data_IF_544612637327
#
_entry.id   IF_544612637327
#
_cell.length_a   1.000
_cell.length_b   1.000
_cell.length_c   1.000
_cell.angle_alpha   90.00
_cell.angle_beta   90.00
_cell.angle_gamma   90.00
#
_symmetry.space_group_name_H-M   'P 1'
#
loop_
_entity.id
_entity.type
_entity.pdbx_description
1 polymer ?
#
# COMPACT_ATOMS: atom_id res chain seq x y z
N UNK A 1 24.95 -4.51 -0.71
CA UNK A 1 24.82 -5.38 0.01
C UNK A 1 23.82 -6.42 -0.39
N UNK A 2 23.67 -7.49 0.27
CA UNK A 2 22.73 -9.19 0.30
C UNK A 2 21.17 -9.09 -0.06
N UNK A 3 20.71 -8.01 0.37
CA UNK A 3 19.36 -8.27 0.67
C UNK A 3 18.62 -8.75 -0.38
N UNK A 4 18.84 -7.80 -1.17
CA UNK A 4 17.91 -8.60 -2.70
C UNK A 4 18.08 -9.54 -3.01
N UNK A 5 19.13 -10.19 -2.77
CA UNK A 5 19.52 -11.74 -3.14
C UNK A 5 18.97 -12.61 -2.15
N UNK A 6 19.29 -12.15 -1.16
CA UNK A 6 17.91 -13.23 0.18
C UNK A 6 16.81 -12.93 0.09
N UNK A 7 16.21 -11.85 -0.13
CA UNK A 7 14.66 -12.20 -0.67
C UNK A 7 13.84 -12.47 -1.45
N UNK A 8 14.97 -12.77 -2.69
CA UNK A 8 14.57 -13.94 -3.96
C UNK A 8 14.77 -14.76 -3.86
N UNK A 9 15.76 -15.59 -3.02
CA UNK A 9 15.95 -16.73 -2.33
C UNK A 9 15.19 -17.26 -1.32
N UNK A 10 14.21 -16.18 -0.60
CA UNK A 10 12.95 -16.60 0.34
C UNK A 10 11.43 -16.86 -0.50
N UNK A 11 11.73 -15.63 -1.53
CA UNK A 11 10.29 -15.89 -2.21
C UNK A 11 10.48 -17.24 -3.46
N UNK A 12 11.58 -17.61 -3.81
CA UNK A 12 11.61 -18.66 -4.66
C UNK A 12 11.43 -20.21 -4.00
N UNK A 13 12.23 -20.19 -2.82
CA UNK A 13 12.40 -20.88 -1.59
C UNK A 13 10.33 -21.37 -1.47
N UNK A 14 9.52 -20.24 -1.13
CA UNK A 14 8.25 -20.29 -0.66
C UNK A 14 7.11 -20.53 -1.88
N UNK A 15 7.33 -20.13 -3.39
CA UNK A 15 7.16 -20.66 -4.16
C UNK A 15 7.33 -22.35 -4.61
N UNK A 16 9.07 -22.71 -4.57
CA UNK A 16 8.74 -24.08 -4.59
C UNK A 16 7.80 -24.97 -3.67
N UNK A 17 7.88 -24.69 -2.60
CA UNK A 17 6.86 -25.13 -1.53
C UNK A 17 5.72 -25.19 -1.63
N UNK A 18 5.12 -24.65 -2.88
CA UNK A 18 3.57 -24.08 -3.20
C UNK A 18 3.06 -23.32 -2.15
N UNK A 19 3.81 -22.23 -1.71
CA UNK A 19 3.00 -21.65 -0.81
C UNK A 19 2.37 -20.34 -1.46
N UNK A 20 1.35 -19.61 -0.80
CA UNK A 20 0.89 -18.35 -1.78
C UNK A 20 1.80 -17.20 -1.21
N UNK A 21 2.32 -16.71 -1.98
CA UNK A 21 3.05 -15.59 -2.23
C UNK A 21 2.56 -13.90 -2.68
N UNK A 22 3.10 -13.03 -1.92
CA UNK A 22 2.98 -11.50 -2.68
C UNK A 22 4.26 -10.97 -2.64
N UNK A 23 4.51 -10.61 -3.90
CA UNK A 23 5.72 -9.72 -4.10
C UNK A 23 5.17 -8.08 -4.46
N UNK A 24 6.17 -6.91 -3.70
CA UNK A 24 5.93 -5.68 -3.95
C UNK A 24 7.81 -5.43 -4.23
N UNK A 25 8.10 -5.11 -5.59
CA UNK A 25 9.06 -4.10 -6.22
C UNK A 25 8.99 -3.11 -7.34
N UNK A 26 9.67 -2.24 -6.34
CA UNK A 26 9.77 -0.51 -6.86
C UNK A 26 11.07 -0.23 -7.52
N UNK A 27 11.99 -1.25 -7.83
CA UNK A 27 13.16 -1.05 -8.53
C UNK A 27 13.15 -1.88 -9.57
N UNK A 28 12.44 -3.84 -9.84
CA UNK A 28 12.15 -3.95 -10.75
C UNK A 28 13.09 -5.09 -10.87
N UNK A 29 14.22 -4.97 -10.38
CA UNK A 29 15.21 -6.08 -10.93
C UNK A 29 14.91 -7.38 -9.68
N UNK A 30 14.25 -7.34 -8.62
CA UNK A 30 13.69 -8.31 -7.47
C UNK A 30 12.20 -8.87 -8.39
N UNK A 31 11.63 -8.56 -8.82
CA UNK A 31 10.57 -8.35 -10.01
C UNK A 31 10.95 -9.95 -10.87
N UNK A 32 11.63 -8.94 -11.92
CA UNK A 32 12.17 -9.53 -12.88
C UNK A 32 13.13 -10.81 -13.01
N UNK A 33 13.72 -10.97 -11.60
CA UNK A 33 14.63 -12.31 -11.63
C UNK A 33 13.60 -13.54 -10.88
N UNK A 34 12.39 -13.10 -10.11
CA UNK A 34 11.19 -13.89 -9.66
C UNK A 34 10.38 -14.11 -10.92
N UNK A 35 10.19 -13.32 -11.30
CA UNK A 35 9.46 -13.59 -12.73
C UNK A 35 10.17 -14.32 -13.97
N UNK A 36 11.24 -14.74 -13.90
CA UNK A 36 12.17 -15.27 -14.99
C UNK A 36 11.90 -16.62 -14.27
N UNK A 37 12.38 -17.48 -13.44
CA UNK A 37 12.46 -18.08 -12.48
C UNK A 37 11.06 -18.68 -12.33
N UNK A 38 9.95 -17.99 -12.18
CA UNK A 38 8.81 -18.48 -12.50
C UNK A 38 7.88 -18.92 -13.92
N UNK A 39 9.32 -18.59 -14.58
CA UNK A 39 8.61 -19.06 -16.44
C UNK A 39 9.35 -20.21 -16.80
N UNK A 40 10.51 -20.33 -15.68
CA UNK A 40 11.57 -21.75 -16.52
C UNK A 40 11.23 -22.57 -15.22
N UNK A 41 10.19 -22.12 -14.14
CA UNK A 41 9.66 -23.96 -13.51
C UNK A 41 8.30 -24.11 -14.00
N UNK A 42 7.62 -23.03 -14.99
CA UNK A 42 6.23 -23.63 -15.64
C UNK A 42 6.71 -24.83 -16.75
N UNK A 43 7.75 -24.28 -17.60
CA UNK A 43 7.85 -25.00 -18.40
C UNK A 43 7.96 -26.95 -17.83
N UNK A 44 8.42 -26.87 -16.38
CA UNK A 44 8.35 -28.07 -15.77
C UNK A 44 6.71 -28.36 -15.51
N UNK A 45 6.43 -27.97 -14.68
CA UNK A 45 5.29 -26.95 -13.79
C UNK A 45 4.22 -26.40 -14.50
N UNK A 46 3.05 -26.70 -15.74
CA UNK A 46 2.54 -25.80 -16.57
C UNK A 46 1.31 -25.40 -15.29
N UNK A 47 0.83 -25.87 -14.60
CA UNK A 47 -0.02 -25.47 -13.38
C UNK A 47 0.59 -24.48 -12.64
N UNK A 48 1.49 -23.91 -12.83
CA UNK A 48 2.28 -23.11 -12.08
C UNK A 48 1.77 -22.19 -12.50
N UNK A 49 1.76 -21.78 -14.00
CA UNK A 49 1.06 -20.64 -14.94
C UNK A 49 -0.10 -20.09 -14.36
N UNK A 50 -1.07 -20.69 -14.07
CA UNK A 50 -2.57 -20.64 -13.33
C UNK A 50 -2.76 -19.89 -12.18
N UNK A 51 -1.67 -20.23 -11.87
CA UNK A 51 -1.29 -19.31 -9.52
C UNK A 51 -0.86 -18.20 -9.85
N UNK A 52 -0.51 -17.64 -11.37
CA UNK A 52 0.51 -16.33 -10.78
C UNK A 52 -0.36 -15.37 -11.47
N UNK A 53 -0.25 -14.15 -10.74
CA UNK A 53 -0.93 -12.91 -11.28
C UNK A 53 -0.03 -11.86 -10.84
N UNK A 54 0.37 -10.83 -12.15
CA UNK A 54 1.12 -9.96 -12.59
C UNK A 54 0.24 -8.75 -12.54
N UNK A 55 0.98 -7.88 -11.76
CA UNK A 55 0.24 -6.70 -11.83
C UNK A 55 1.36 -5.36 -12.55
N UNK A 56 1.32 -4.89 -13.44
CA UNK A 56 2.46 -4.13 -13.66
C UNK A 56 1.69 -2.68 -14.88
N UNK A 57 2.13 -1.41 -14.28
CA UNK A 57 0.98 -0.65 -14.60
C UNK A 57 1.47 -0.09 -15.86
N UNK A 58 2.83 -0.47 -16.66
CA UNK A 58 3.16 -0.20 -17.51
C UNK A 58 3.36 -1.30 -18.50
N UNK A 59 2.75 -1.97 -18.67
CA UNK A 59 2.21 -3.59 -19.30
C UNK A 59 1.01 -3.47 -19.46
N UNK A 60 0.17 -3.43 -20.51
CA UNK A 60 -0.83 -3.57 -20.92
C UNK A 60 -1.43 -4.41 -21.07
N UNK A 61 -1.26 -5.86 -20.79
CA UNK A 61 -0.89 -7.11 -21.09
C UNK A 61 -1.46 -7.57 -19.24
N UNK A 62 -0.39 -6.96 -18.29
CA UNK A 62 -0.50 -7.47 -16.65
C UNK A 62 -1.08 -5.85 -16.62
N UNK A 63 -1.53 -5.22 -17.05
CA UNK A 63 -2.57 -3.94 -16.03
C UNK A 63 -3.38 -4.43 -15.65
N UNK A 64 -3.78 -4.46 -14.36
CA UNK A 64 -4.90 -5.08 -13.73
C UNK A 64 -5.68 -3.77 -13.26
N UNK A 65 -6.90 -3.22 -13.26
CA UNK A 65 -7.89 -2.37 -12.79
C UNK A 65 -7.94 -2.72 -11.05
N UNK A 66 -7.65 -1.99 -10.40
CA UNK A 66 -7.85 -1.82 -9.10
C UNK A 66 -8.73 -0.69 -8.21
N UNK A 67 -9.72 -0.90 -7.85
CA UNK A 67 -10.83 0.35 -7.10
C UNK A 67 -10.38 0.35 -5.95
N UNK A 68 -9.57 1.46 -5.24
CA UNK A 68 -9.44 1.62 -4.28
C UNK A 68 -10.99 1.75 -2.99
N UNK A 69 -11.71 2.24 -3.75
CA UNK A 69 -13.04 3.06 -3.32
C UNK A 69 -14.04 1.69 -2.84
N UNK A 70 -13.34 0.66 -3.56
CA UNK A 70 -14.45 -0.29 -3.89
C UNK A 70 -14.46 -1.54 -2.63
N UNK A 71 -15.69 -2.16 -1.90
CA UNK A 71 -15.66 -2.16 -0.36
C UNK A 71 -15.73 -3.26 -0.58
N UNK A 72 -14.60 -4.58 0.29
CA UNK A 72 -14.66 -5.57 0.28
C UNK A 72 -16.10 -6.69 0.80
N UNK A 73 -16.66 -7.62 0.68
CA UNK A 73 -17.66 -8.10 1.41
C UNK A 73 -17.45 -8.26 3.08
N UNK A 74 -18.53 -7.73 3.83
CA UNK A 74 -18.25 -7.33 4.82
C UNK A 74 -18.01 -6.19 5.64
N UNK A 75 -17.39 -5.24 4.78
CA UNK A 75 -16.98 -4.05 5.07
C UNK A 75 -17.92 -2.99 4.55
N UNK A 76 -17.81 -1.38 5.56
CA UNK A 76 -18.75 -0.55 5.44
C UNK A 76 -17.79 0.22 3.95
N UNK A 77 -18.39 0.99 2.75
CA UNK A 77 -18.00 1.80 2.02
C UNK A 77 -17.29 3.03 2.32
N UNK A 78 -17.96 3.47 3.75
CA UNK A 78 -17.33 4.87 4.44
C UNK A 78 -16.10 4.32 5.06
N UNK A 79 -15.65 3.30 5.53
CA UNK A 79 -14.05 3.04 5.74
C UNK A 79 -13.33 2.85 4.94
N UNK A 80 -13.77 1.95 4.10
CA UNK A 80 -13.24 2.11 2.46
C UNK A 80 -12.50 3.47 2.30
N UNK A 81 -13.56 4.31 2.41
CA UNK A 81 -13.05 5.66 1.63
C UNK A 81 -12.14 6.64 2.97
N UNK A 82 -12.43 6.34 3.72
CA UNK A 82 -11.77 6.97 5.43
C UNK A 82 -10.08 6.32 5.38
N UNK A 83 -9.72 5.12 5.02
CA UNK A 83 -8.50 4.58 4.60
C UNK A 83 -7.97 5.22 3.16
N UNK A 84 -8.67 5.58 2.86
CA UNK A 84 -8.24 5.75 1.33
C UNK A 84 -7.51 7.32 1.58
N UNK A 85 -7.84 8.08 2.46
CA UNK A 85 -8.20 9.10 2.45
C UNK A 85 -6.47 9.06 3.59
N UNK A 86 -6.71 8.08 4.52
CA UNK A 86 -5.50 8.12 5.62
C UNK A 86 -3.93 7.68 4.08
N UNK A 87 -4.54 7.16 3.42
CA UNK A 87 -3.12 6.35 2.61
C UNK A 87 -2.73 7.91 1.71
N UNK A 88 -3.59 8.84 1.17
CA UNK A 88 -3.73 9.63 0.34
C UNK A 88 -2.73 10.82 1.40
N UNK A 89 -3.15 11.34 2.50
CA UNK A 89 -2.67 11.87 3.52
C UNK A 89 -1.26 11.70 3.51
N UNK A 90 -0.76 10.07 3.79
CA UNK A 90 0.17 10.08 4.31
C UNK A 90 1.14 9.75 2.91
N UNK A 91 0.99 9.70 1.79
CA UNK A 91 1.69 9.58 0.71
C UNK A 91 1.94 10.88 0.32
N UNK A 92 1.38 12.38 0.10
CA UNK A 92 1.46 13.17 -0.35
C UNK A 92 1.73 14.25 1.33
N UNK A 93 2.23 13.54 2.01
CA UNK A 93 2.72 14.46 3.74
C UNK A 93 1.67 15.71 4.14
N UNK A 94 0.51 15.62 3.73
CA UNK A 94 -0.28 16.42 3.81
C UNK A 94 -0.15 16.76 5.92
N UNK A 95 -0.23 17.46 6.04
CA UNK A 95 -0.45 17.51 7.39
C UNK A 95 -2.01 18.33 7.96
N UNK A 96 -2.43 17.30 8.70
CA UNK A 96 -4.20 18.07 8.61
C UNK A 96 -4.33 19.32 9.76
N UNK A 97 -3.47 19.13 10.56
CA UNK A 97 -3.25 20.77 11.13
C UNK A 97 -3.17 22.24 10.34
N UNK A 98 -2.65 22.34 8.84
CA UNK A 98 -2.09 23.14 8.09
C UNK A 98 -2.87 23.24 7.33
N UNK A 99 -3.27 22.08 7.06
CA UNK A 99 -4.51 21.93 5.47
C UNK A 99 -6.11 21.07 5.72
N UNK A 100 -6.28 21.44 6.88
CA UNK A 100 -7.56 20.64 7.41
C UNK A 100 -8.90 20.59 6.40
N UNK A 101 -8.94 21.79 5.13
CA UNK A 101 -9.99 22.01 4.36
C UNK A 101 -9.79 20.66 3.19
N UNK A 102 -8.47 20.60 3.03
CA UNK A 102 -7.84 19.71 1.69
C UNK A 102 -8.53 18.48 2.21
N UNK A 103 -7.67 17.68 3.27
CA UNK A 103 -8.66 17.09 4.13
C UNK A 103 -9.75 16.28 3.93
N UNK A 104 -10.71 17.29 4.53
CA UNK A 104 -12.09 17.54 4.37
C UNK A 104 -12.41 17.23 3.07
N UNK A 105 -12.51 18.14 1.98
CA UNK A 105 -12.41 17.97 0.43
C UNK A 105 -11.91 16.47 0.15
N UNK A 106 -10.92 16.43 0.60
CA UNK A 106 -10.58 14.60 -0.24
C UNK A 106 -11.21 13.75 0.47
N UNK A 107 -11.60 13.32 1.79
CA UNK A 107 -12.35 12.77 2.24
C UNK A 107 -14.26 12.77 2.21
N UNK A 108 -14.46 13.88 2.07
CA UNK A 108 -16.29 14.00 1.37
C UNK A 108 -16.37 13.57 0.18
N UNK A 109 -15.28 13.99 -0.43
CA UNK A 109 -15.14 13.21 -2.17
C UNK A 109 -15.21 11.96 -2.19
N UNK A 110 -14.15 11.08 -1.45
CA UNK A 110 -13.80 9.49 -1.23
C UNK A 110 -15.00 9.29 -1.06
N UNK A 111 -15.58 9.46 0.28
CA UNK A 111 -17.03 8.89 0.95
C UNK A 111 -17.79 8.98 -0.22
N UNK A 112 -18.10 10.27 -1.39
CA UNK A 112 -19.53 10.33 -2.74
C UNK A 112 -19.41 9.31 -3.43
N UNK A 113 -17.99 8.95 -3.47
CA UNK A 113 -17.26 8.87 -4.77
C UNK A 113 -17.45 6.52 -4.49
N UNK A 114 -17.18 6.36 -3.20
CA UNK A 114 -17.87 5.33 -2.85
C UNK A 114 -19.19 4.95 -2.54
N UNK A 115 -19.46 6.35 -2.25
CA UNK A 115 -20.90 5.96 -1.98
C UNK A 115 -21.80 5.74 -3.34
N UNK A 116 -21.58 5.98 -4.35
CA UNK A 116 -22.14 6.08 -5.51
C UNK A 116 -21.52 5.11 -6.47
N UNK A 117 -20.75 4.08 -5.82
CA UNK A 117 -20.06 3.11 -6.59
C UNK A 117 -18.78 3.75 -7.91
N UNK A 118 -18.42 4.86 -7.95
CA UNK A 118 -17.38 5.40 -8.35
C UNK A 118 -15.99 5.17 -8.22
N UNK A 119 -14.79 5.52 -9.42
CA UNK A 119 -13.62 5.21 -8.94
C UNK A 119 -12.60 6.19 -8.56
N UNK A 120 -11.43 6.38 -8.22
CA UNK A 120 -10.48 7.56 -8.21
C UNK A 120 -10.86 8.36 -9.80
N UNK A 121 -10.57 7.50 -10.92
CA UNK A 121 -10.76 8.48 -11.94
C UNK A 121 -12.06 9.74 -12.39
N UNK A 122 -12.88 8.80 -11.29
CA UNK A 122 -14.18 10.19 -11.49
C UNK A 122 -13.55 11.14 -10.68
N UNK A 123 -12.97 11.42 -10.04
CA UNK A 123 -12.33 12.49 -8.96
C UNK A 123 -12.27 13.86 -9.56
N UNK A 124 -11.44 13.79 -10.65
CA UNK A 124 -11.38 14.84 -11.18
C UNK A 124 -12.94 16.11 -12.01
N UNK A 125 -13.53 15.39 -12.44
CA UNK A 125 -15.20 15.12 -12.99
C UNK A 125 -15.57 15.84 -11.99
N UNK A 126 -16.06 14.58 -10.66
CA UNK A 126 -17.14 14.82 -9.37
C UNK A 126 -16.42 16.54 -9.16
N UNK A 127 -15.14 16.97 -9.09
CA UNK A 127 -14.76 18.37 -8.51
C UNK A 127 -15.35 19.33 -9.50
N UNK A 128 -15.28 19.51 -10.56
CA UNK A 128 -15.16 20.41 -11.93
C UNK A 128 -16.49 20.22 -12.30
N UNK A 129 -16.96 19.26 -12.34
CA UNK A 129 -18.25 19.35 -13.31
C UNK A 129 -19.55 19.30 -12.24
N UNK A 130 -20.02 20.82 -12.13
CA UNK A 130 -21.40 20.84 -11.46
C UNK A 130 -22.41 20.07 -11.43
N UNK A 131 -22.84 20.72 -12.61
CA UNK A 131 -24.25 19.91 -13.36
C UNK A 131 -24.32 18.15 -13.37
N UNK A 132 -23.03 17.30 -13.48
CA UNK A 132 -22.83 16.07 -13.43
C UNK A 132 -22.66 15.70 -11.67
N UNK A 133 -21.90 16.43 -10.84
CA UNK A 133 -22.00 16.19 -9.24
C UNK A 133 -23.29 16.23 -8.82
N UNK A 134 -24.49 17.49 -8.91
CA UNK A 134 -25.76 18.12 -8.63
C UNK A 134 -26.61 16.78 -8.81
N UNK A 135 -26.55 16.30 -10.35
CA UNK A 135 -27.53 15.12 -10.78
C UNK A 135 -26.95 13.84 -9.84
N UNK A 136 -25.86 13.58 -9.62
CA UNK A 136 -25.82 12.10 -8.70
C UNK A 136 -25.63 12.87 -6.78
N UNK A 137 -25.60 13.67 -6.48
CA UNK A 137 -26.02 14.00 -5.21
C UNK A 137 -27.13 13.38 -4.08
N UNK A 138 -28.33 13.64 -5.24
CA UNK A 138 -29.33 12.88 -4.40
C UNK A 138 -29.24 11.44 -4.54
N UNK A 139 -28.30 10.92 -4.83
CA UNK A 139 -28.45 9.10 -4.80
C UNK A 139 -26.92 8.57 -3.94
N UNK A 140 -26.82 9.81 -3.03
CA UNK A 140 -25.50 9.43 -1.76
C UNK A 140 -26.77 9.27 -0.74
N UNK A 141 -26.49 7.79 0.06
CA UNK A 141 -27.17 7.62 1.15
C UNK A 141 -26.96 8.01 2.13
N UNK A 142 -25.45 8.03 2.21
CA UNK A 142 -24.39 8.75 3.83
C UNK A 142 -25.41 10.05 3.63
N UNK A 143 -26.32 10.58 4.61
CA UNK A 143 -26.73 11.85 5.16
C UNK A 143 -25.57 12.97 5.38
N UNK A 144 -24.37 12.76 5.95
CA UNK A 144 -23.75 14.02 6.31
C UNK A 144 -22.85 14.32 5.24
N UNK A 145 -22.48 12.89 4.43
CA UNK A 145 -21.78 13.47 3.20
C UNK A 145 -22.39 14.20 1.84
N UNK A 146 -23.88 13.66 2.07
CA UNK A 146 -24.97 14.57 1.57
C UNK A 146 -25.32 16.15 1.71
N UNK A 147 -25.27 16.05 2.38
CA UNK A 147 -25.33 17.89 3.72
C UNK A 147 -24.17 18.41 3.12
N UNK A 148 -22.87 17.42 3.46
CA UNK A 148 -21.41 18.56 3.15
C UNK A 148 -22.18 18.96 1.14
N UNK A 149 -22.22 18.11 0.61
CA UNK A 149 -21.95 18.63 -1.07
C UNK A 149 -23.37 19.25 -1.13
N UNK A 150 -24.28 19.50 -0.27
CA UNK A 150 -25.66 20.34 -0.31
C UNK A 150 -25.37 21.83 0.03
N UNK A 151 -25.25 21.90 1.16
CA UNK A 151 -24.88 23.20 2.30
C UNK A 151 -23.30 23.46 2.11
N UNK A 152 -22.09 22.41 2.49
CA UNK A 152 -20.96 23.54 2.95
C UNK A 152 -19.75 23.25 1.56
N UNK A 153 -20.19 22.92 0.74
CA UNK A 153 -19.36 23.07 -0.47
C UNK A 153 -19.84 24.24 -1.26
N UNK A 154 -18.63 24.83 -1.65
CA UNK A 154 -19.45 26.11 -2.44
C UNK A 154 -19.94 25.94 -3.33
N UNK A 155 -20.52 26.72 -3.71
CA UNK A 155 -21.95 27.12 -4.89
C UNK A 155 -21.21 28.22 -6.29
N UNK A 156 -20.58 29.02 -5.78
CA UNK A 156 -20.37 29.90 -7.03
C UNK A 156 -19.00 29.35 -7.47
N UNK A 157 -18.56 29.30 -8.90
CA UNK A 157 -17.97 29.22 -10.11
C UNK A 157 -16.56 29.37 -9.56
N UNK A 158 -16.21 30.56 -9.10
CA UNK A 158 -15.09 31.23 -8.27
C UNK A 158 -14.28 30.46 -7.43
N UNK A 159 -15.38 30.52 -6.33
CA UNK A 159 -14.87 29.68 -4.78
C UNK A 159 -14.81 28.45 -5.23
N UNK A 160 -15.41 27.50 -6.23
CA UNK A 160 -15.17 26.14 -6.41
C UNK A 160 -13.97 26.32 -6.53
N UNK A 161 -13.63 26.85 -7.89
CA UNK A 161 -12.28 26.72 -8.34
C UNK A 161 -11.27 26.69 -7.05
N UNK A 162 -10.81 27.69 -6.59
CA UNK A 162 -10.23 27.99 -5.29
C UNK A 162 -10.36 26.70 -4.42
N UNK A 163 -11.49 26.44 -4.34
CA UNK A 163 -11.71 25.22 -3.25
C UNK A 163 -11.11 23.71 -3.48
N UNK A 164 -11.14 23.85 -4.77
CA UNK A 164 -11.00 22.34 -5.14
C UNK A 164 -9.53 22.48 -5.96
N UNK A 165 -8.55 23.41 -6.40
CA UNK A 165 -7.39 23.72 -6.83
C UNK A 165 -6.55 23.03 -6.05
N UNK A 166 -5.85 22.42 -5.09
CA UNK A 166 -5.19 21.94 -4.19
C UNK A 166 -5.31 20.41 -4.56
N UNK A 167 -6.51 19.96 -4.32
CA UNK A 167 -7.09 18.37 -4.58
C UNK A 167 -6.74 18.06 -5.53
N UNK A 168 -7.06 18.87 -6.78
CA UNK A 168 -7.30 18.68 -8.24
C UNK A 168 -5.71 18.94 -9.11
N UNK A 169 -4.86 19.54 -8.25
CA UNK A 169 -3.43 19.53 -8.79
C UNK A 169 -2.71 18.08 -8.22
N UNK A 170 -2.84 18.10 -7.00
CA UNK A 170 -2.40 17.01 -5.99
C UNK A 170 -2.97 15.32 -6.96
N UNK A 171 -4.36 15.06 -7.24
CA UNK A 171 -5.25 14.27 -7.51
C UNK A 171 -4.61 14.07 -9.57
N UNK A 172 -5.15 15.08 -10.16
CA UNK A 172 -5.07 15.67 -11.52
C UNK A 172 -3.65 15.15 -12.21
N UNK A 173 -2.12 15.19 -11.15
CA UNK A 173 -1.00 14.92 -11.31
C UNK A 173 -0.57 13.46 -12.02
N UNK A 174 -1.70 12.83 -11.05
CA UNK A 174 -1.58 11.40 -10.57
C UNK A 174 -2.27 10.40 -11.96
N UNK A 175 -3.58 11.22 -11.98
CA UNK A 175 -4.73 10.37 -13.04
C UNK A 175 -4.80 11.10 -14.31
N UNK A 176 -3.09 11.82 -14.64
CA UNK A 176 -3.17 12.30 -15.94
C UNK A 176 -1.62 11.14 -16.66
N UNK A 177 -1.47 10.47 -15.97
CA UNK A 177 -0.30 9.02 -16.09
C UNK A 177 -1.81 8.44 -16.47
N UNK A 178 -1.33 8.24 -18.27
CA UNK A 178 -2.28 6.75 -18.51
C UNK A 178 -2.35 5.46 -17.42
N UNK A 179 -0.83 4.73 -17.34
CA UNK A 179 -0.18 3.60 -17.06
C UNK A 179 -1.57 4.01 -15.66
N UNK A 180 -1.14 4.99 -14.96
CA UNK A 180 -1.77 4.44 -13.48
C UNK A 180 -3.18 4.99 -13.34
N UNK A 181 -3.85 5.52 -14.67
CA UNK A 181 -5.19 5.89 -15.05
C UNK A 181 -5.93 4.47 -14.77
N UNK A 182 -5.34 3.75 -15.73
CA UNK A 182 -5.90 2.15 -16.55
C UNK A 182 -5.92 1.59 -15.05
N UNK A 183 -4.88 1.38 -14.13
CA UNK A 183 -5.34 0.49 -12.61
C UNK A 183 -6.02 1.12 -12.16
N UNK A 184 -6.59 2.20 -12.31
CA UNK A 184 -7.81 2.94 -11.40
C UNK A 184 -9.15 3.07 -12.23
N UNK A 185 -8.53 3.01 -13.00
CA UNK A 185 -10.59 3.17 -13.99
C UNK A 185 -11.72 2.50 -14.05
N UNK A 186 -11.40 0.86 -12.77
CA UNK A 186 -12.42 0.15 -13.43
C UNK A 186 -12.82 -0.31 -12.10
N UNK A 187 -13.61 -1.35 -12.23
CA UNK A 187 -13.98 -2.39 -11.37
C UNK A 187 -12.78 -3.26 -11.50
N UNK A 188 -12.54 -3.79 -9.65
CA UNK A 188 -11.48 -4.48 -9.24
C UNK A 188 -11.21 -5.79 -10.53
N UNK A 189 -10.63 -6.03 -11.24
CA UNK A 189 -10.48 -7.45 -12.21
C UNK A 189 -9.85 -8.31 -11.22
N UNK A 190 -9.45 -8.02 -10.38
CA UNK A 190 -8.71 -9.05 -9.14
C UNK A 190 -9.59 -9.09 -7.92
N UNK A 191 -9.78 -10.10 -7.91
CA UNK A 191 -9.90 -9.95 -5.82
C UNK A 191 -8.60 -10.35 -5.16
N UNK A 192 -8.26 -9.47 -3.99
CA UNK A 192 -6.65 -9.68 -3.10
C UNK A 192 -7.39 -10.65 -2.21
N UNK A 193 -8.58 -10.98 -1.86
CA UNK A 193 -9.33 -11.94 -1.38
C UNK A 193 -9.14 -13.02 -2.04
N UNK A 194 -9.38 -13.70 -3.12
CA UNK A 194 -9.30 -14.78 -3.80
C UNK A 194 -7.86 -14.78 -4.03
N UNK A 195 -6.98 -13.93 -4.19
CA UNK A 195 -5.34 -14.50 -4.39
C UNK A 195 -5.23 -14.60 -3.07
N UNK A 196 -5.47 -14.58 -1.64
CA UNK A 196 -5.00 -15.19 -0.38
C UNK A 196 -5.83 -16.32 -0.49
N UNK A 197 -7.05 -16.46 -0.10
CA UNK A 197 -7.64 -17.89 -0.66
C UNK A 197 -7.25 -18.81 -0.69
N UNK A 198 -7.17 -18.85 -2.64
CA UNK A 198 -6.88 -19.58 -3.25
C UNK A 198 -5.29 -20.12 -3.44
N UNK A 199 -4.46 -19.01 -3.01
CA UNK A 199 -3.10 -19.56 -2.78
C UNK A 199 -2.39 -18.90 -3.98
N UNK A 200 -2.56 -17.93 -4.49
CA UNK A 200 -2.11 -17.20 -5.63
C UNK A 200 -0.41 -16.70 -5.61
N UNK A 201 0.08 -16.26 -6.44
CA UNK A 201 1.34 -15.92 -6.65
C UNK A 201 0.89 -14.41 -7.02
N UNK A 202 1.23 -13.56 -6.35
CA UNK A 202 0.86 -12.02 -6.84
C UNK A 202 2.40 -11.29 -6.76
N UNK A 203 2.65 -11.11 -8.04
CA UNK A 203 4.14 -10.42 -8.57
C UNK A 203 3.66 -9.15 -9.44
N UNK A 204 4.02 -7.39 -7.96
CA UNK A 204 3.86 -6.39 -8.34
C UNK A 204 4.67 -5.57 -8.63
N UNK A 205 4.94 -4.88 -10.19
CA UNK A 205 5.81 -4.28 -10.37
C UNK A 205 5.12 -2.74 -9.93
N UNK A 206 6.35 -1.95 -9.82
CA UNK A 206 5.87 -0.61 -9.55
C UNK A 206 6.70 0.17 -10.01
N UNK A 207 6.96 0.49 -11.56
CA UNK A 207 8.53 1.31 -11.75
C UNK A 207 8.78 2.09 -11.69
N UNK A 208 9.36 3.19 -10.07
CA UNK A 208 9.41 4.12 -10.01
C UNK A 208 9.61 5.09 -10.70
N UNK A 209 11.15 4.85 -11.66
CA UNK A 209 11.37 5.26 -12.79
C UNK A 209 10.56 6.00 -13.87
N UNK A 210 9.60 4.98 -14.24
CA UNK A 210 8.44 5.79 -15.40
C UNK A 210 7.60 6.66 -14.45
N UNK A 211 6.88 5.45 -13.44
CA UNK A 211 5.61 6.44 -12.93
C UNK A 211 6.09 7.63 -11.87
N UNK A 212 7.03 7.96 -12.01
CA UNK A 212 7.57 9.04 -10.51
C UNK A 212 7.40 8.56 -8.91
N UNK A 213 7.90 9.24 -8.26
CA UNK A 213 8.02 8.43 -6.49
C UNK A 213 6.56 8.87 -6.29
N UNK A 214 5.76 9.75 -6.48
CA UNK A 214 4.39 9.68 -6.10
C UNK A 214 3.14 8.92 -6.35
N UNK A 215 3.53 8.74 -7.73
CA UNK A 215 2.63 7.40 -8.63
C UNK A 215 2.72 6.51 -8.22
N UNK A 216 3.84 6.12 -7.97
CA UNK A 216 4.36 4.49 -7.46
C UNK A 216 4.26 4.23 -6.02
N UNK A 217 4.23 5.08 -5.36
CA UNK A 217 4.31 5.10 -3.83
C UNK A 217 2.55 4.98 -3.45
N UNK A 218 1.92 6.02 -3.77
CA UNK A 218 0.43 5.80 -4.41
C UNK A 218 0.17 4.61 -4.50
N UNK A 219 0.23 4.33 -5.70
CA UNK A 219 -0.03 2.59 -6.11
C UNK A 219 0.35 1.56 -5.61
N UNK A 220 1.45 1.53 -4.70
CA UNK A 220 1.67 0.44 -3.62
C UNK A 220 1.52 0.37 -2.36
N UNK A 221 0.79 1.70 -2.24
CA UNK A 221 0.27 1.67 -0.72
C UNK A 221 -1.08 1.13 -0.52
N UNK A 222 -1.73 1.87 -2.09
CA UNK A 222 -2.94 1.24 -2.44
C UNK A 222 -3.27 -0.63 -2.65
N UNK A 223 -1.82 -1.16 -3.20
CA UNK A 223 -2.09 -2.96 -3.33
C UNK A 223 -1.71 -3.44 -1.57
N UNK A 224 -0.75 -2.71 -1.56
CA UNK A 224 -0.56 -2.92 -0.10
C UNK A 224 -1.90 -3.15 0.80
N UNK A 225 -2.83 -2.01 0.88
CA UNK A 225 -4.16 -1.68 1.64
C UNK A 225 -4.67 -2.53 1.30
N UNK A 226 -4.95 -3.01 0.11
CA UNK A 226 -6.23 -4.17 -0.02
C UNK A 226 -5.47 -5.20 0.14
N UNK A 227 -4.43 -5.90 0.07
CA UNK A 227 -4.00 -7.44 0.79
C UNK A 227 -4.31 -6.96 2.32
N UNK A 228 -4.11 -6.20 2.72
CA UNK A 228 -4.36 -5.81 4.11
C UNK A 228 -6.22 -5.88 4.60
N UNK A 229 -6.51 -5.23 4.26
CA UNK A 229 -8.07 -5.43 4.11
C UNK A 229 -8.92 -6.76 3.54
N UNK A 230 -7.93 -7.28 2.62
CA UNK A 230 -8.56 -8.80 2.04
C UNK A 230 -7.98 -9.82 3.22
N UNK A 231 -6.65 -9.18 4.25
CA UNK A 231 -6.19 -10.22 5.42
C UNK A 231 -7.74 -10.49 6.66
N UNK A 232 -7.56 -9.07 6.92
CA UNK A 232 -8.54 -8.76 7.74
C UNK A 232 -10.22 -9.57 7.79
N UNK A 233 -10.74 -9.24 6.40
CA UNK A 233 -11.77 -9.97 6.02
C UNK A 233 -11.73 -11.32 6.22
N UNK A 234 -10.27 -12.33 6.52
CA UNK A 234 -10.77 -13.20 7.11
C UNK A 234 -11.08 -13.52 8.48
N UNK A 235 -10.99 -12.28 8.79
CA UNK A 235 -11.25 -12.95 10.21
C UNK A 235 -12.30 -14.53 10.79
N UNK A 236 -13.72 -14.10 10.57
CA UNK A 236 -14.53 -15.51 10.34
C UNK A 236 -13.96 -16.82 9.41
N UNK A 237 -12.99 -16.76 8.69
CA UNK A 237 -12.52 -18.01 7.85
C UNK A 237 -12.30 -18.75 8.67
N UNK A 238 -12.57 -20.75 8.78
CA UNK A 238 -11.69 -21.44 9.13
C UNK A 238 -10.63 -22.01 8.17
N UNK A 239 -9.44 -22.06 8.87
CA UNK A 239 -8.18 -22.95 8.12
C UNK A 239 -7.69 -21.76 7.18
N UNK A 240 -7.30 -20.54 7.58
CA UNK A 240 -6.71 -19.46 6.75
C UNK A 240 -5.36 -20.14 5.99
N UNK A 241 -5.30 -20.58 4.79
CA UNK A 241 -3.71 -20.63 4.19
C UNK A 241 -2.89 -19.27 4.42
N UNK A 242 -1.83 -19.30 5.01
CA UNK A 242 -0.76 -18.73 5.05
C UNK A 242 -0.26 -17.91 3.59
N UNK A 243 0.10 -16.50 3.51
CA UNK A 243 -0.51 -15.66 2.32
C UNK A 243 1.57 -15.24 3.25
N UNK A 244 2.78 -15.27 2.06
CA UNK A 244 3.72 -14.75 2.64
C UNK A 244 3.70 -13.65 1.73
N UNK A 245 4.12 -11.98 2.12
CA UNK A 245 3.88 -10.71 1.60
C UNK A 245 5.04 -10.38 2.14
N UNK A 246 5.53 -10.32 0.87
CA UNK A 246 7.40 -10.19 0.49
C UNK A 246 7.14 -7.99 -0.18
N UNK A 247 7.53 -7.14 0.56
CA UNK A 247 7.53 -5.94 0.52
C UNK A 247 9.15 -5.55 0.59
N UNK A 248 9.62 -5.26 -0.75
CA UNK A 248 11.00 -4.29 -0.83
C UNK A 248 10.99 -3.01 -1.00
N UNK A 249 11.65 -1.95 -0.23
CA UNK A 249 11.66 -0.62 0.57
C UNK A 249 10.55 -0.40 0.80
N UNK A 250 9.94 -1.18 2.05
CA UNK A 250 8.62 -1.46 2.67
C UNK A 250 8.20 -0.02 3.31
N UNK A 251 8.97 1.13 3.55
CA UNK A 251 8.97 2.49 3.86
C UNK A 251 8.26 3.12 2.73
N UNK A 252 8.07 2.97 1.90
CA UNK A 252 7.92 3.44 0.76
C UNK A 252 5.73 3.28 0.55
N UNK A 253 5.52 1.95 1.15
CA UNK A 253 3.84 1.84 1.34
C UNK A 253 3.48 2.09 2.60
N UNK A 254 4.51 2.20 3.84
CA UNK A 254 3.55 2.33 5.06
C UNK A 254 2.82 3.56 5.28
N UNK A 255 1.80 2.96 5.44
CA UNK A 255 0.39 4.27 6.40
C UNK A 255 0.09 3.87 7.75
N UNK A 256 -0.18 4.85 8.77
CA UNK A 256 0.00 4.41 9.97
C UNK A 256 -0.93 3.20 10.48
N UNK A 257 -1.66 2.50 9.56
CA UNK A 257 -2.64 1.35 10.13
C UNK A 257 -1.45 0.34 9.86
N UNK A 258 -0.58 0.03 9.36
CA UNK A 258 0.73 -0.59 8.94
C UNK A 258 0.35 -1.21 10.40
N UNK A 259 1.10 -1.03 11.29
CA UNK A 259 1.41 -1.27 12.82
C UNK A 259 0.25 -2.21 13.10
N UNK A 260 -1.16 -1.59 13.39
CA UNK A 260 -1.97 -2.78 13.94
C UNK A 260 -1.92 -4.31 12.95
N UNK A 261 -1.51 -3.91 11.36
CA UNK A 261 -1.49 -5.28 10.79
C UNK A 261 -0.57 -6.07 11.20
N UNK A 262 1.17 -5.46 11.29
CA UNK A 262 2.41 -5.98 11.84
C UNK A 262 1.52 -6.59 13.01
N UNK A 263 1.44 -6.13 14.39
CA UNK A 263 0.59 -6.75 15.80
C UNK A 263 -0.24 -8.14 15.33
N UNK A 264 -1.08 -7.80 14.51
CA UNK A 264 -2.67 -8.85 14.48
C UNK A 264 -2.17 -9.62 13.29
N UNK A 265 -1.15 -9.45 12.06
CA UNK A 265 -1.33 -10.49 10.70
C UNK A 265 -1.64 -12.07 11.05
N UNK A 266 -0.74 -12.53 11.60
CA UNK A 266 -1.11 -14.14 12.12
C UNK A 266 -2.54 -14.01 11.98
N UNK A 267 -2.86 -13.71 13.30
CA UNK A 267 -4.59 -13.88 13.39
C UNK A 267 -5.62 -14.19 12.18
N UNK A 268 -5.10 -13.22 11.08
CA UNK A 268 -5.54 -13.56 9.38
C UNK A 268 -4.99 -14.20 8.20
N UNK A 269 -3.84 -14.97 8.87
CA UNK A 269 -2.95 -15.53 7.84
C UNK A 269 -1.90 -14.85 7.09
N UNK A 270 -1.41 -14.01 7.88
CA UNK A 270 -0.51 -13.03 6.87
C UNK A 270 0.88 -13.02 7.55
N UNK A 271 1.85 -13.39 6.50
CA UNK A 271 3.03 -13.37 7.13
C UNK A 271 3.72 -12.39 6.53
N UNK A 272 4.39 -11.53 6.79
CA UNK A 272 5.02 -10.10 6.22
C UNK A 272 6.50 -10.01 6.67
N UNK A 273 7.18 -10.08 5.52
CA UNK A 273 8.75 -9.89 5.02
C UNK A 273 9.70 -8.27 4.64
N UNK A 274 9.24 -7.65 5.66
CA UNK A 274 9.87 -6.61 5.53
C UNK A 274 11.29 -6.19 5.09
N UNK A 275 11.58 -5.44 4.06
CA UNK A 275 13.19 -4.89 3.70
C UNK A 275 13.26 -3.15 3.80
N UNK A 276 13.91 -3.16 4.53
CA UNK A 276 14.71 -1.52 4.24
C UNK A 276 16.19 -1.14 4.20
N UNK A 277 16.69 0.01 4.24
CA UNK A 277 18.25 0.09 4.32
C UNK A 277 18.10 0.89 5.57
N UNK A 278 17.72 2.00 5.89
CA UNK A 278 17.97 2.86 7.07
C UNK A 278 16.92 2.78 8.23
N UNK A 279 16.72 2.75 9.38
CA UNK A 279 15.93 2.55 10.48
C UNK A 279 15.92 4.32 10.27
N UNK A 280 15.94 5.12 10.11
CA UNK A 280 15.94 6.55 9.77
C UNK A 280 14.91 7.09 8.98
N UNK A 281 14.51 6.09 7.73
CA UNK A 281 13.37 6.08 6.93
C UNK A 281 11.77 5.99 7.58
N UNK A 282 11.78 5.07 8.65
CA UNK A 282 10.64 4.96 9.64
C UNK A 282 10.32 5.85 10.72
N UNK A 283 8.93 6.21 10.58
CA UNK A 283 8.92 7.32 11.66
C UNK A 283 9.17 6.35 13.14
N UNK A 284 9.27 7.21 14.48
CA UNK A 284 9.54 6.26 15.56
C UNK A 284 8.80 5.31 15.94
N UNK A 285 7.11 5.45 15.73
CA UNK A 285 6.52 4.69 15.61
C UNK A 285 6.17 3.24 15.10
N UNK A 286 6.38 3.57 14.04
CA UNK A 286 6.58 2.38 12.76
C UNK A 286 7.76 1.79 13.36
N UNK A 287 9.10 2.25 13.51
CA UNK A 287 10.41 1.82 13.99
C UNK A 287 10.07 1.20 15.13
N UNK A 288 9.48 1.04 16.10
CA UNK A 288 9.26 0.69 17.38
C UNK A 288 7.86 -0.62 17.31
N UNK A 289 7.18 -0.22 16.22
CA UNK A 289 6.12 -1.63 15.89
C UNK A 289 6.77 -2.46 15.53
N UNK A 290 7.57 -2.34 14.24
CA UNK A 290 8.55 -3.28 13.34
C UNK A 290 8.80 -4.16 14.75
N UNK A 291 10.24 -3.48 15.05
CA UNK A 291 11.21 -4.33 15.89
C UNK A 291 10.34 -5.16 16.93
N UNK A 292 9.38 -4.66 17.72
CA UNK A 292 8.94 -5.34 18.88
C UNK A 292 8.22 -6.48 18.37
N UNK A 293 7.66 -6.54 16.67
CA UNK A 293 6.71 -7.57 16.62
C UNK A 293 7.19 -8.51 15.74
N UNK A 294 8.24 -8.22 15.27
CA UNK A 294 8.92 -9.07 14.38
C UNK A 294 9.71 -10.06 15.23
N UNK A 295 9.00 -11.56 14.48
CA UNK A 295 9.39 -12.56 15.13
C UNK A 295 10.99 -13.00 14.79
N UNK A 296 11.62 -12.79 13.33
CA UNK A 296 12.84 -13.02 12.93
C UNK A 296 13.08 -11.66 12.46
N UNK A 297 14.58 -11.45 12.90
CA UNK A 297 15.61 -10.30 12.32
C UNK A 297 16.80 -10.66 11.51
N UNK A 298 16.49 -9.85 10.60
CA UNK A 298 18.09 -10.54 9.45
C UNK A 298 18.95 -9.38 9.28
N UNK A 299 20.15 -8.99 9.85
CA UNK A 299 20.95 -7.61 9.56
C UNK A 299 21.88 -7.78 9.05
N UNK A 300 21.88 -7.05 7.29
CA UNK A 300 23.17 -7.20 6.80
C UNK A 300 24.47 -5.75 7.48
N UNK A 301 25.34 -5.47 6.96
CA UNK A 301 26.28 -4.60 7.18
C UNK A 301 25.22 -3.40 7.33
N UNK A 302 25.34 -2.96 8.90
CA UNK A 302 24.35 -1.39 9.16
C UNK A 302 25.17 -0.45 9.13
N UNK A 303 25.10 1.03 9.03
CA UNK A 303 25.65 2.09 9.55
C UNK A 303 26.03 1.81 11.14
N UNK A 304 26.47 2.83 11.70
CA UNK A 304 27.00 3.03 13.26
C UNK A 304 25.44 3.36 14.32
N UNK A 305 24.63 4.95 13.74
CA UNK A 305 23.74 4.70 14.12
C UNK A 305 22.53 3.85 14.65
N UNK A 306 22.23 2.59 13.04
CA UNK A 306 21.17 1.65 13.20
C UNK A 306 21.69 0.62 13.83
N UNK A 307 23.22 0.46 13.94
CA UNK A 307 23.87 -0.99 14.64
C UNK A 307 23.45 -0.64 16.22
N UNK A 308 23.57 0.97 16.60
CA UNK A 308 23.06 1.42 17.86
C UNK A 308 21.47 0.79 17.88
N UNK A 309 20.87 0.98 17.25
CA UNK A 309 19.46 0.81 17.66
C UNK A 309 18.93 -0.98 17.87
N UNK A 310 19.88 -1.21 16.87
CA UNK A 310 19.37 -3.02 16.33
C UNK A 310 20.13 -3.78 17.69
N UNK A 311 21.40 -3.83 18.09
CA UNK A 311 22.49 -4.37 18.75
C UNK A 311 21.40 -4.83 19.84
N UNK A 312 20.99 -3.78 20.76
CA UNK A 312 19.64 -4.82 21.97
C UNK A 312 18.55 -5.54 21.64
N UNK A 313 18.27 -5.30 20.09
CA UNK A 313 17.28 -6.15 19.90
C UNK A 313 17.80 -7.57 19.70
N UNK A 314 18.66 -8.23 19.01
CA UNK A 314 19.70 -8.84 18.56
C UNK A 314 20.31 -9.40 19.80
N UNK A 315 21.03 -8.82 21.14
CA UNK A 315 21.58 -9.41 21.88
C UNK A 315 20.70 -9.18 23.19
N UNK A 316 19.93 -9.44 23.68
CA UNK A 316 18.92 -8.89 24.96
C UNK A 316 19.00 -9.11 26.52
N UNK A 317 20.37 -9.79 26.37
CA UNK A 317 21.20 -10.61 27.35
C UNK A 317 21.63 -9.32 28.30
N UNK A 318 21.72 -8.90 29.48
CA UNK A 318 21.97 -8.19 30.27
C UNK A 318 23.79 -7.63 30.51
N UNK A 319 24.07 -8.98 29.96
CA UNK A 319 25.69 -9.05 30.23
C UNK A 319 26.02 -7.83 28.59
N UNK A 320 25.02 -8.06 27.85
CA UNK A 320 25.81 -6.85 26.97
C UNK A 320 25.81 -5.30 27.41
N UNK A 321 26.97 -4.85 27.66
CA UNK A 321 27.24 -3.46 27.69
C UNK A 321 25.75 -2.12 27.33
N UNK A 322 25.56 -1.57 28.50
CA UNK A 322 24.45 -0.43 27.85
C UNK A 322 25.66 0.31 27.71
N UNK A 323 26.31 0.52 26.25
CA UNK A 323 27.37 1.78 26.09
C UNK A 323 27.27 3.18 26.04
N UNK A 324 27.31 3.42 27.85
CA UNK A 324 27.57 5.07 28.15
C UNK A 324 27.93 6.47 28.24
N UNK A 325 28.94 5.71 26.97
CA UNK A 325 30.44 6.23 26.70
C UNK A 325 30.39 7.31 25.36
N UNK A 326 30.58 8.62 25.47
CA UNK A 326 31.36 9.51 24.26
C UNK A 326 32.33 8.63 23.75
N UNK A 327 31.93 8.79 22.59
CA UNK A 327 33.02 8.14 21.41
C UNK A 327 34.27 9.43 22.24
N UNK A 328 35.47 8.69 22.53
CA UNK A 328 36.76 9.14 22.84
C UNK A 328 37.31 8.78 21.51
N UNK A 329 37.27 9.97 20.58
CA UNK A 329 38.85 9.75 19.16
C UNK A 329 39.97 9.66 19.65
N UNK A 330 40.04 8.77 20.31
CA UNK A 330 41.29 8.09 20.25
C UNK A 330 42.10 7.18 19.29
N UNK A 331 42.66 8.48 17.79
CA UNK A 331 43.57 8.06 17.34
C UNK A 331 43.52 6.50 17.21
N UNK A 332 42.99 5.25 15.46
CA UNK A 332 43.34 4.13 15.07
C UNK A 332 44.27 4.99 13.99
#
# INVERSE_FOLDING_TARGET
>A
MGKSKFLESLVMQDIMQGRAVGLIDIHGDLFHHVRQYIAALTLKHPELAKRVVIVDPTCPEHTVSINPLEAIAGQSQERTALFLTDIVIKVWQIEPNTSPRLVWLLTNSFLALANLGLTLADFPRWLQDKVWRNSLVPRITHEAVARYWANEFPRSDKEIQQWIAPAANKLGGILFDADVQHVLTGSSHISMRDVLDQGLILLVHIPKGILGERSAFLLGAFIVAQIQKAALSRANTPDRRQFYFYLDEFHNFTTDYIQDVLAESRKYGLSLVLAHQFLDQLDTKLRSAVINTVGTLVSFRIGYKDARAIVYEMFPTPDFPRYQGDIDTGSW
#
